data_IF_940104962015
#
_entry.id   IF_940104962015
#
_cell.length_a   1.000
_cell.length_b   1.000
_cell.length_c   1.000
_cell.angle_alpha   90.00
_cell.angle_beta   90.00
_cell.angle_gamma   90.00
#
_symmetry.space_group_name_H-M   'P 1'
#
loop_
_entity.id
_entity.type
_entity.pdbx_description
1 polymer ?
#
# COMPACT_ATOMS: atom_id res chain seq x y z
N UNK A 1 -40.39 13.36 3.40
CA UNK A 1 -39.42 11.93 2.73
C UNK A 1 -39.92 11.03 1.77
N UNK A 2 -39.98 10.92 0.59
CA UNK A 2 -40.29 9.45 -0.34
C UNK A 2 -39.31 8.74 0.12
N UNK A 3 -39.52 7.55 -0.07
CA UNK A 3 -38.47 6.37 0.10
C UNK A 3 -38.74 5.88 -1.07
N UNK A 4 -37.34 5.78 -1.94
CA UNK A 4 -37.48 4.82 -3.04
C UNK A 4 -37.66 3.67 -2.99
N UNK A 5 -38.44 3.34 -4.44
CA UNK A 5 -38.66 1.77 -4.65
C UNK A 5 -37.54 1.25 -5.52
N UNK A 6 -37.17 0.26 -4.72
CA UNK A 6 -36.41 -0.96 -5.33
C UNK A 6 -35.98 -0.86 -6.75
N UNK A 7 -36.80 -0.78 -7.78
CA UNK A 7 -36.62 -0.76 -9.20
C UNK A 7 -35.48 0.92 -9.19
N UNK A 8 -36.14 1.76 -8.61
CA UNK A 8 -35.36 3.46 -8.57
C UNK A 8 -34.08 2.94 -7.91
N UNK A 9 -33.79 2.05 -7.07
CA UNK A 9 -32.48 2.08 -6.22
C UNK A 9 -31.54 0.82 -7.33
N UNK A 10 -32.10 0.06 -7.53
CA UNK A 10 -31.56 -0.85 -8.71
C UNK A 10 -30.82 0.20 -9.92
N UNK A 11 -31.54 1.06 -10.94
CA UNK A 11 -31.64 1.48 -11.33
C UNK A 11 -30.08 2.91 -10.92
N UNK A 12 -30.09 3.31 -9.87
CA UNK A 12 -28.91 3.95 -9.80
C UNK A 12 -27.63 3.16 -9.60
N UNK A 13 -27.99 1.92 -8.65
CA UNK A 13 -26.78 1.13 -8.78
C UNK A 13 -26.36 0.53 -9.97
N UNK A 14 -27.22 0.42 -10.96
CA UNK A 14 -26.70 -0.55 -12.58
C UNK A 14 -25.82 0.67 -13.38
N UNK A 15 -25.93 2.07 -12.73
CA UNK A 15 -25.56 3.37 -13.39
C UNK A 15 -24.24 3.45 -13.10
N UNK A 16 -23.97 3.76 -11.53
CA UNK A 16 -22.66 3.53 -10.68
C UNK A 16 -21.97 2.49 -11.16
N UNK A 17 -22.38 0.82 -11.21
CA UNK A 17 -21.77 -0.59 -11.60
C UNK A 17 -20.89 -0.12 -13.26
N UNK A 18 -21.96 0.30 -14.09
CA UNK A 18 -21.32 1.08 -15.50
C UNK A 18 -19.45 2.00 -15.00
N UNK A 19 -20.44 2.47 -14.37
CA UNK A 19 -19.18 4.03 -13.89
C UNK A 19 -17.68 3.15 -13.86
N UNK A 20 -17.57 1.71 -13.28
CA UNK A 20 -16.54 1.19 -13.03
C UNK A 20 -15.50 1.99 -11.95
N UNK A 21 -16.29 1.97 -11.40
CA UNK A 21 -15.54 3.00 -9.65
C UNK A 21 -14.83 2.18 -9.04
N UNK A 22 -13.71 2.39 -9.15
CA UNK A 22 -12.81 1.26 -8.06
C UNK A 22 -12.51 1.54 -6.62
N UNK A 23 -13.10 2.42 -6.10
CA UNK A 23 -13.14 3.17 -4.87
C UNK A 23 -14.36 2.72 -4.05
N UNK A 24 -14.61 1.79 -3.23
CA UNK A 24 -16.11 1.51 -2.49
C UNK A 24 -16.83 2.72 -1.75
N UNK A 25 -15.61 3.56 -1.13
CA UNK A 25 -15.95 4.69 -0.77
C UNK A 25 -16.65 6.03 -1.60
N UNK A 26 -16.42 5.97 -2.77
CA UNK A 26 -16.48 6.71 -3.70
C UNK A 26 -18.17 6.14 -4.28
N UNK A 27 -18.33 5.10 -4.61
CA UNK A 27 -19.21 4.33 -4.96
C UNK A 27 -20.35 4.48 -3.89
N UNK A 28 -20.40 3.78 -2.43
CA UNK A 28 -21.16 4.41 -1.37
C UNK A 28 -21.62 6.05 -1.13
N UNK A 29 -20.64 6.78 -1.28
CA UNK A 29 -20.97 8.38 -1.17
C UNK A 29 -21.75 8.84 -2.17
N UNK A 30 -21.60 8.06 -3.48
CA UNK A 30 -22.33 8.30 -4.58
C UNK A 30 -23.90 7.76 -4.63
N UNK A 31 -23.62 6.57 -4.25
CA UNK A 31 -25.21 6.15 -4.11
C UNK A 31 -26.01 6.84 -3.09
N UNK A 32 -25.58 6.96 -1.66
CA UNK A 32 -26.09 7.81 -0.63
C UNK A 32 -26.87 9.18 -1.43
N UNK A 33 -25.95 10.01 -1.90
CA UNK A 33 -26.05 10.93 -2.40
C UNK A 33 -27.23 11.62 -3.46
N UNK A 34 -27.74 10.13 -4.44
CA UNK A 34 -28.32 9.85 -5.02
C UNK A 34 -29.50 9.66 -4.35
N UNK A 35 -29.61 8.54 -3.31
CA UNK A 35 -30.77 8.38 -2.68
C UNK A 35 -31.28 9.78 -1.47
N UNK A 36 -30.56 10.40 -0.99
CA UNK A 36 -30.84 11.49 -0.28
C UNK A 36 -31.42 12.66 -1.40
N UNK A 37 -30.57 12.80 -2.13
CA UNK A 37 -31.53 13.96 -3.48
C UNK A 37 -32.51 13.45 -4.31
N UNK A 38 -33.21 11.84 -4.63
CA UNK A 38 -33.85 11.83 -5.04
C UNK A 38 -35.03 11.55 -3.91
N UNK A 39 -35.11 11.14 -2.61
CA UNK A 39 -36.07 11.41 -1.53
C UNK A 39 -36.79 11.98 -1.25
N UNK A 40 -35.96 13.43 -1.61
CA UNK A 40 -36.48 15.04 -1.40
C UNK A 40 -37.43 15.08 -2.05
N UNK A 41 -37.24 14.93 -3.59
CA UNK A 41 -38.51 15.31 -4.33
C UNK A 41 -39.61 13.98 -4.55
N UNK A 42 -40.71 14.94 -5.54
CA UNK A 42 -41.99 14.09 -5.61
C UNK A 42 -41.38 13.49 -6.85
N UNK A 43 -42.43 12.10 -6.90
CA UNK A 43 -42.05 11.05 -8.05
C UNK A 43 -42.05 11.45 -9.36
N UNK A 44 -42.77 12.32 -10.15
CA UNK A 44 -42.61 13.12 -10.86
C UNK A 44 -41.56 13.95 -11.71
N UNK A 45 -40.46 14.44 -10.78
CA UNK A 45 -39.41 14.53 -10.73
C UNK A 45 -38.26 14.10 -10.80
N UNK A 46 -38.44 12.44 -10.29
CA UNK A 46 -37.45 11.71 -10.53
C UNK A 46 -36.41 11.73 -11.59
N UNK A 47 -36.94 11.23 -12.60
CA UNK A 47 -35.72 11.39 -14.51
C UNK A 47 -35.54 12.30 -14.72
N UNK A 48 -36.20 13.60 -14.32
CA UNK A 48 -35.34 14.81 -14.20
C UNK A 48 -33.82 14.96 -13.70
N UNK A 49 -34.50 14.78 -12.17
CA UNK A 49 -33.08 14.61 -11.16
C UNK A 49 -32.18 13.90 -11.66
N UNK A 50 -32.14 12.79 -11.88
CA UNK A 50 -31.73 11.52 -11.92
C UNK A 50 -30.62 11.90 -13.28
N UNK A 51 -31.00 12.51 -14.06
CA UNK A 51 -30.83 12.90 -15.00
C UNK A 51 -29.30 13.83 -15.08
N UNK A 52 -30.03 15.16 -13.97
CA UNK A 52 -28.49 16.22 -13.51
C UNK A 52 -27.51 15.59 -12.95
N UNK A 53 -28.32 14.59 -11.71
CA UNK A 53 -26.96 13.77 -11.29
C UNK A 53 -26.21 12.86 -11.79
N UNK A 54 -26.64 12.33 -13.12
CA UNK A 54 -25.83 11.55 -14.34
C UNK A 54 -24.69 12.36 -14.89
N UNK A 55 -25.14 13.28 -15.07
CA UNK A 55 -24.49 14.41 -15.71
C UNK A 55 -23.44 15.08 -14.70
N UNK A 56 -23.96 15.73 -13.26
CA UNK A 56 -23.26 15.91 -12.63
C UNK A 56 -22.02 15.16 -11.75
N UNK A 57 -22.09 13.90 -11.81
CA UNK A 57 -21.68 12.82 -11.08
C UNK A 57 -21.08 12.24 -12.52
N UNK A 58 -21.09 12.26 -13.90
CA UNK A 58 -20.12 12.08 -15.06
C UNK A 58 -18.99 11.32 -14.72
N UNK A 59 -18.47 10.69 -15.51
CA UNK A 59 -17.44 9.24 -15.43
C UNK A 59 -15.84 10.09 -15.10
N UNK A 60 -16.16 11.56 -15.87
CA UNK A 60 -14.86 12.47 -15.63
C UNK A 60 -14.61 12.65 -14.06
N UNK A 61 -15.57 13.38 -13.55
CA UNK A 61 -15.90 14.03 -12.09
C UNK A 61 -15.65 12.80 -11.28
N UNK A 62 -16.24 11.72 -11.44
CA UNK A 62 -15.84 10.22 -10.54
C UNK A 62 -14.32 9.80 -10.77
N UNK A 63 -13.41 10.07 -12.00
CA UNK A 63 -12.39 9.56 -12.40
C UNK A 63 -11.48 10.86 -11.33
N UNK A 64 -11.86 11.86 -11.61
CA UNK A 64 -11.37 13.18 -10.42
C UNK A 64 -11.43 13.09 -9.54
N UNK A 65 -12.44 12.44 -8.91
CA UNK A 65 -12.67 11.77 -7.32
C UNK A 65 -11.51 10.75 -6.79
N UNK A 66 -11.43 9.89 -7.67
CA UNK A 66 -10.79 8.73 -7.30
C UNK A 66 -9.37 9.38 -7.00
N UNK A 67 -8.82 10.10 -8.56
CA UNK A 67 -7.35 10.80 -8.02
C UNK A 67 -7.58 11.63 -7.21
N UNK A 68 -8.43 12.52 -6.88
CA UNK A 68 -8.48 13.31 -5.33
C UNK A 68 -8.21 12.32 -4.13
N UNK A 69 -8.96 11.06 -3.92
CA UNK A 69 -8.75 10.19 -2.95
C UNK A 69 -7.10 9.46 -2.91
N UNK A 70 -6.53 9.05 -3.97
CA UNK A 70 -5.57 8.19 -4.19
C UNK A 70 -3.99 9.60 -3.78
N UNK A 71 -4.47 11.08 -4.42
CA UNK A 71 -3.65 11.97 -4.23
C UNK A 71 -3.47 11.86 -2.20
N UNK A 72 -5.10 11.69 -1.55
CA UNK A 72 -5.15 12.44 -0.57
C UNK A 72 -4.27 11.41 0.07
N UNK A 73 -4.63 9.62 -0.51
CA UNK A 73 -3.96 8.37 0.42
C UNK A 73 -2.54 8.52 0.36
N UNK A 74 -2.19 9.30 -0.41
CA UNK A 74 -0.79 9.29 -0.90
C UNK A 74 0.24 9.84 -0.03
N UNK A 75 -0.38 11.31 0.49
CA UNK A 75 0.14 12.41 1.19
C UNK A 75 0.08 12.36 2.38
N UNK A 76 -1.35 11.48 3.17
CA UNK A 76 -1.16 10.82 4.35
C UNK A 76 -0.24 9.72 4.50
N UNK A 77 0.06 8.52 3.48
CA UNK A 77 0.75 8.09 3.43
C UNK A 77 2.46 8.27 3.47
N UNK A 78 3.05 9.54 2.58
CA UNK A 78 4.08 10.03 2.98
C UNK A 78 3.95 10.48 4.13
N UNK A 79 3.25 11.55 5.02
CA UNK A 79 3.25 11.94 5.97
C UNK A 79 3.65 10.52 7.22
N UNK A 80 2.83 10.02 7.35
CA UNK A 80 3.38 9.03 8.52
C UNK A 80 4.55 8.51 7.89
N UNK A 81 4.93 7.75 6.86
CA UNK A 81 6.25 7.31 6.16
C UNK A 81 7.18 8.16 6.68
N UNK A 82 6.93 9.55 6.49
CA UNK A 82 8.02 10.86 6.75
C UNK A 82 7.76 10.81 8.60
N UNK A 83 7.50 10.84 8.91
CA UNK A 83 7.22 10.59 10.05
C UNK A 83 7.90 9.27 11.02
N UNK A 84 7.95 8.17 10.36
CA UNK A 84 8.11 6.91 10.67
C UNK A 84 9.47 6.64 10.21
N UNK A 85 10.30 7.16 9.44
CA UNK A 85 11.31 6.69 8.56
C UNK A 85 12.80 7.55 9.45
N UNK A 86 11.97 8.16 10.78
CA UNK A 86 13.06 8.82 11.70
C UNK A 86 13.94 7.59 12.03
N UNK A 87 15.00 7.58 11.22
CA UNK A 87 15.74 6.13 11.66
C UNK A 87 16.93 6.95 13.22
N UNK A 88 16.85 8.29 12.46
CA UNK A 88 17.47 8.74 13.70
C UNK A 88 16.17 8.89 15.46
N UNK A 89 15.50 8.66 15.00
CA UNK A 89 14.37 8.29 16.48
C UNK A 89 14.15 6.72 16.72
N UNK A 90 14.71 5.70 16.34
CA UNK A 90 14.91 4.65 16.90
C UNK A 90 15.92 4.37 18.03
N UNK A 91 14.75 4.14 19.48
CA UNK A 91 15.43 4.26 20.35
C UNK A 91 17.00 2.84 20.26
N UNK A 92 17.58 2.83 21.75
CA UNK A 92 18.82 2.23 22.13
C UNK A 92 18.51 0.58 22.01
N UNK A 93 16.76 0.35 22.08
CA UNK A 93 16.74 -1.22 22.25
C UNK A 93 16.54 -1.51 20.48
N UNK A 94 15.94 -0.73 19.40
CA UNK A 94 16.16 -1.01 18.33
C UNK A 94 17.08 -1.17 17.72
N UNK A 95 18.21 -0.07 17.90
CA UNK A 95 19.68 -0.55 17.83
C UNK A 95 19.75 -1.48 17.82
N UNK A 96 20.41 -1.61 19.10
CA UNK A 96 20.28 -2.92 19.69
C UNK A 96 19.92 -4.43 19.16
N UNK A 97 18.53 -4.21 18.52
CA UNK A 97 17.64 -5.42 17.70
C UNK A 97 18.55 -5.17 16.57
N UNK A 98 18.79 -3.99 15.91
CA UNK A 98 19.48 -4.21 14.75
C UNK A 98 21.35 -4.68 14.39
N UNK A 99 21.64 -4.35 15.29
CA UNK A 99 23.30 -4.73 15.42
C UNK A 99 22.65 -6.28 16.47
N UNK A 100 21.69 -7.09 16.42
CA UNK A 100 21.64 -8.40 17.22
C UNK A 100 21.86 -8.77 15.90
N UNK A 101 20.74 -8.75 14.95
CA UNK A 101 20.37 -9.11 13.90
C UNK A 101 21.32 -9.23 12.91
N UNK A 102 22.32 -8.27 12.83
CA UNK A 102 23.30 -7.91 11.93
C UNK A 102 24.05 -9.11 12.97
N UNK A 103 24.44 -9.21 13.67
CA UNK A 103 25.69 -10.36 14.81
C UNK A 103 25.54 -11.50 14.15
N UNK A 104 23.59 -11.92 13.92
CA UNK A 104 23.41 -13.34 13.42
C UNK A 104 22.95 -13.47 12.01
N UNK A 105 23.90 -12.56 11.34
CA UNK A 105 24.03 -12.66 9.77
C UNK A 105 25.30 -13.03 9.35
N UNK A 106 26.61 -12.75 11.09
CA UNK A 106 28.38 -12.94 10.49
C UNK A 106 28.20 -14.59 10.32
N UNK A 107 28.05 -15.14 10.42
CA UNK A 107 27.63 -16.87 10.48
C UNK A 107 27.40 -17.23 8.86
N UNK A 108 26.51 -16.53 8.23
CA UNK A 108 25.88 -16.70 7.16
C UNK A 108 26.68 -16.36 6.08
N UNK A 109 27.43 -15.02 6.05
CA UNK A 109 28.50 -14.33 5.56
C UNK A 109 29.39 -15.31 5.79
N UNK A 110 30.53 -15.82 6.82
CA UNK A 110 31.19 -17.01 6.86
C UNK A 110 30.84 -18.26 5.83
N UNK A 111 30.24 -18.78 5.91
CA UNK A 111 29.65 -19.77 5.68
C UNK A 111 29.50 -19.92 3.75
N UNK A 112 28.53 -18.53 3.23
CA UNK A 112 27.88 -18.52 2.40
C UNK A 112 28.52 -17.39 1.09
N UNK A 113 29.18 -17.00 1.90
CA UNK A 113 30.30 -15.73 1.46
C UNK A 113 28.98 -14.66 1.21
N UNK A 114 29.33 -13.20 -0.11
CA UNK A 114 28.36 -12.13 -0.02
C UNK A 114 27.12 -12.45 -0.94
N UNK A 115 27.61 -13.35 -1.66
CA UNK A 115 25.88 -13.34 -2.57
C UNK A 115 25.60 -14.53 -1.84
N UNK A 116 25.73 -15.27 -1.12
CA UNK A 116 24.66 -15.65 -0.25
C UNK A 116 23.77 -15.55 0.67
N UNK A 117 24.90 -14.85 1.52
CA UNK A 117 24.09 -13.41 2.34
C UNK A 117 23.20 -12.59 1.81
N UNK A 118 23.39 -12.05 0.95
CA UNK A 118 22.72 -11.39 0.05
C UNK A 118 21.40 -12.27 0.00
N UNK A 119 21.25 -13.20 -0.95
CA UNK A 119 20.08 -14.02 -1.28
C UNK A 119 19.03 -14.42 0.05
N UNK A 120 20.15 -14.87 1.31
CA UNK A 120 19.54 -15.01 2.50
C UNK A 120 18.13 -13.76 3.17
N UNK A 121 19.07 -12.64 2.99
CA UNK A 121 18.70 -11.04 3.42
C UNK A 121 16.88 -11.28 2.82
N UNK A 122 17.07 -11.22 1.44
CA UNK A 122 16.08 -11.50 0.76
C UNK A 122 15.45 -12.21 0.92
N UNK A 123 15.47 -13.76 1.12
CA UNK A 123 14.67 -14.69 1.41
C UNK A 123 13.48 -14.75 2.65
N UNK A 124 14.45 -13.61 4.00
CA UNK A 124 14.21 -13.50 5.09
C UNK A 124 12.95 -11.94 4.95
N UNK A 125 13.42 -10.84 4.10
CA UNK A 125 12.29 -10.45 3.59
C UNK A 125 11.03 -10.10 2.88
N UNK A 126 11.02 -11.06 1.85
CA UNK A 126 9.92 -11.93 1.38
C UNK A 126 9.15 -12.56 2.01
N UNK A 127 9.54 -13.48 3.22
CA UNK A 127 9.22 -13.90 4.11
C UNK A 127 8.46 -13.40 5.47
N UNK A 128 9.03 -12.23 5.65
CA UNK A 128 8.92 -11.25 6.61
C UNK A 128 6.91 -10.06 6.34
N UNK A 129 7.59 -10.02 5.12
CA UNK A 129 6.83 -9.06 4.44
C UNK A 129 5.04 -10.35 4.33
N UNK A 130 5.63 -11.65 3.46
CA UNK A 130 4.71 -12.34 3.17
C UNK A 130 3.87 -13.13 4.81
N UNK A 131 4.44 -13.16 5.65
CA UNK A 131 3.84 -13.42 7.21
C UNK A 131 2.96 -12.04 7.50
N UNK A 132 3.58 -10.69 7.36
CA UNK A 132 2.83 -9.89 8.02
C UNK A 132 1.48 -9.66 7.15
N UNK A 133 1.55 -9.92 5.88
CA UNK A 133 0.33 -9.94 5.02
C UNK A 133 -0.77 -11.05 5.71
N UNK A 134 0.26 -11.95 5.94
CA UNK A 134 -0.71 -13.46 6.01
C UNK A 134 -1.45 -13.07 7.36
N UNK A 135 -0.63 -13.19 8.47
CA UNK A 135 -1.12 -12.90 9.76
C UNK A 135 -2.18 -11.47 9.79
N UNK A 136 -2.14 -10.38 9.14
CA UNK A 136 -2.57 -9.38 9.34
C UNK A 136 -3.81 -9.20 8.07
N UNK A 137 -4.37 -10.36 7.56
CA UNK A 137 -4.92 -9.96 6.27
C UNK A 137 -6.37 -9.59 6.46
N UNK A 138 -7.21 -10.05 7.61
CA UNK A 138 -8.42 -9.73 7.99
C UNK A 138 -8.28 -7.98 8.63
N UNK A 139 -7.13 -8.02 9.28
CA UNK A 139 -6.67 -6.74 9.44
C UNK A 139 -7.17 -5.33 8.67
N UNK A 140 -5.86 -5.98 7.49
CA UNK A 140 -5.25 -5.11 6.31
C UNK A 140 -6.62 -5.14 5.12
N UNK A 141 -7.76 -5.92 5.45
CA UNK A 141 -9.04 -6.72 4.45
C UNK A 141 -8.38 -7.06 3.09
N UNK A 142 -7.03 -7.68 3.30
CA UNK A 142 -6.40 -8.65 2.40
C UNK A 142 -7.51 -9.57 1.72
N UNK A 143 -8.21 -9.57 1.39
CA UNK A 143 -9.18 -10.98 0.65
C UNK A 143 -8.54 -11.59 -0.84
N UNK A 144 -8.11 -12.56 -0.54
CA UNK A 144 -7.42 -13.00 -2.18
C UNK A 144 -8.94 -13.39 -2.84
N UNK A 145 -10.25 -12.58 -2.65
CA UNK A 145 -11.22 -12.63 -3.01
C UNK A 145 -11.44 -11.44 -3.96
N UNK A 146 -11.45 -11.91 -5.33
CA UNK A 146 -11.85 -11.14 -6.53
C UNK A 146 -13.50 -10.55 -6.37
N UNK A 147 -14.01 -10.65 -5.46
CA UNK A 147 -15.23 -9.99 -4.83
C UNK A 147 -15.47 -8.63 -4.90
N UNK A 148 -16.20 -8.11 -5.47
CA UNK A 148 -15.99 -6.81 -6.12
C UNK A 148 -16.54 -5.72 -4.31
N UNK A 149 -17.24 -6.40 -3.74
CA UNK A 149 -17.71 -5.93 -2.35
C UNK A 149 -16.89 -5.81 -0.82
N UNK A 150 -15.68 -6.55 -1.32
CA UNK A 150 -14.63 -6.48 -0.09
C UNK A 150 -13.54 -5.49 -0.51
N UNK A 151 -13.89 -4.99 -1.12
CA UNK A 151 -12.53 -3.42 -1.40
C UNK A 151 -13.16 -2.53 -0.25
N UNK A 152 -12.08 -1.95 0.55
CA UNK A 152 -11.63 -1.18 1.49
C UNK A 152 -10.70 -0.23 1.50
N UNK A 153 -10.66 0.83 1.64
CA UNK A 153 -9.62 1.93 1.44
C UNK A 153 -7.98 1.75 1.94
N UNK A 154 -8.05 0.62 2.87
CA UNK A 154 -6.66 -0.11 3.80
C UNK A 154 -6.27 -0.83 2.04
N UNK A 155 -6.81 -1.13 0.99
CA UNK A 155 -6.28 -1.89 0.03
C UNK A 155 -5.48 -0.57 -1.11
N UNK A 156 -5.74 1.21 -0.96
CA UNK A 156 -5.13 1.79 -1.75
C UNK A 156 -4.14 1.99 -0.92
N UNK A 157 -3.39 1.88 0.55
CA UNK A 157 -2.48 2.23 1.14
C UNK A 157 -1.94 1.16 1.48
N UNK A 158 -2.44 0.00 1.23
CA UNK A 158 -1.62 -0.93 1.10
C UNK A 158 -0.51 -1.41 -0.48
N UNK A 159 -1.52 -1.06 -1.63
CA UNK A 159 -0.74 -1.04 -2.95
C UNK A 159 0.02 -0.01 -3.32
N UNK A 160 -0.31 1.05 -2.95
CA UNK A 160 0.93 1.82 -2.48
C UNK A 160 2.34 1.79 -1.58
N UNK A 161 1.90 1.10 -0.40
CA UNK A 161 2.50 0.36 0.46
C UNK A 161 3.68 -0.34 -0.38
N UNK A 162 3.12 -1.36 -1.03
CA UNK A 162 3.65 -2.77 -0.92
C UNK A 162 4.19 -2.24 -2.56
N UNK A 163 3.88 -1.92 -3.73
CA UNK A 163 4.67 -0.82 -4.69
C UNK A 163 5.57 -0.28 -4.63
N UNK A 164 5.77 0.75 -3.57
CA UNK A 164 6.85 1.57 -3.10
C UNK A 164 8.27 0.72 -2.97
N UNK A 165 7.65 -0.22 -2.23
CA UNK A 165 8.61 -1.35 -1.65
C UNK A 165 9.32 -1.90 -2.40
N UNK A 166 8.32 -2.45 -3.32
CA UNK A 166 8.86 -3.71 -4.41
C UNK A 166 10.00 -2.76 -5.39
N UNK A 167 9.35 -1.49 -5.53
CA UNK A 167 10.37 -0.59 -6.32
C UNK A 167 11.74 -0.16 -5.98
N UNK A 168 12.14 -0.02 -4.32
CA UNK A 168 12.94 0.27 -3.57
C UNK A 168 14.13 -0.82 -3.12
N UNK A 169 12.86 -2.27 -3.54
CA UNK A 169 13.61 -3.67 -3.37
C UNK A 169 14.22 -3.96 -4.56
N UNK A 170 13.66 -3.40 -5.80
CA UNK A 170 14.28 -3.60 -7.09
C UNK A 170 15.51 -2.62 -7.63
N UNK A 171 15.04 -1.68 -6.77
CA UNK A 171 16.41 -0.66 -7.05
C UNK A 171 17.66 -1.42 -6.37
N UNK A 172 17.28 -1.35 -5.26
CA UNK A 172 18.36 -2.57 -4.19
C UNK A 172 19.35 -3.65 -4.82
N UNK A 173 18.24 -4.69 -5.45
CA UNK A 173 18.32 -5.50 -6.10
C UNK A 173 19.01 -5.69 -7.13
N UNK A 174 19.00 -4.85 -8.18
CA UNK A 174 19.92 -4.27 -9.46
C UNK A 174 21.26 -3.55 -9.09
N UNK A 175 21.30 -2.82 -8.21
CA UNK A 175 22.25 -2.21 -7.54
C UNK A 175 23.51 -3.53 -6.81
N UNK A 176 22.97 -4.36 -6.21
CA UNK A 176 23.62 -5.78 -5.47
C UNK A 176 24.02 -6.67 -6.76
N UNK A 177 23.31 -6.57 -8.07
CA UNK A 177 23.92 -7.55 -9.12
C UNK A 177 24.86 -7.18 -10.13
N UNK A 178 24.19 -5.52 -10.24
CA UNK A 178 25.28 -4.77 -10.75
C UNK A 178 26.66 -4.09 -10.24
N UNK A 179 26.85 -3.85 -9.29
CA UNK A 179 28.08 -3.47 -8.52
C UNK A 179 29.29 -4.50 -8.22
N UNK A 180 29.12 -5.98 -7.92
CA UNK A 180 30.04 -6.61 -7.98
C UNK A 180 30.48 -6.77 -9.82
N UNK A 181 29.87 -6.97 -10.93
CA UNK A 181 30.26 -6.84 -12.28
C UNK A 181 30.74 -5.50 -12.48
N UNK A 182 30.43 -4.41 -11.85
CA UNK A 182 31.00 -2.82 -12.57
C UNK A 182 32.25 -2.27 -11.68
N UNK A 183 32.79 -3.61 -10.56
CA UNK A 183 33.93 -3.25 -10.09
C UNK A 183 35.03 -4.27 -9.97
N UNK A 184 34.40 -5.78 -10.66
CA UNK A 184 35.08 -6.57 -11.23
C UNK A 184 36.55 -6.15 -12.23
N UNK A 185 37.62 -6.21 -11.71
CA UNK A 185 39.01 -5.43 -12.72
C UNK A 185 39.25 -3.57 -12.35
N UNK A 186 38.52 -3.35 -10.99
CA UNK A 186 39.07 -1.86 -10.51
C UNK A 186 39.48 -2.40 -9.16
N UNK A 187 40.64 -1.21 -8.39
CA UNK A 187 41.36 -1.42 -7.83
C UNK A 187 40.21 -1.24 -6.20
N UNK A 188 38.90 -1.17 -6.70
CA UNK A 188 37.64 -1.20 -5.35
C UNK A 188 37.18 -2.94 -5.17
N UNK A 189 37.61 -3.48 -6.12
CA UNK A 189 36.92 -4.78 -5.80
C UNK A 189 37.28 -5.77 -4.85
N UNK A 190 37.59 -4.87 -3.74
CA UNK A 190 37.90 -5.95 -2.61
C UNK A 190 36.96 -5.30 -1.49
N UNK A 191 36.47 -3.94 -1.76
CA UNK A 191 35.48 -3.05 -1.09
C UNK A 191 33.80 -3.81 -1.60
N UNK A 192 33.64 -4.29 -2.88
CA UNK A 192 32.11 -5.36 -3.03
C UNK A 192 31.79 -6.12 -2.22
N UNK A 193 32.86 -6.51 -1.20
CA UNK A 193 31.73 -7.55 0.03
C UNK A 193 31.35 -6.16 1.01
N UNK A 194 32.03 -5.50 1.36
CA UNK A 194 31.40 -4.49 2.37
C UNK A 194 30.58 -3.77 1.83
N UNK A 195 29.92 -3.45 0.47
CA UNK A 195 29.30 -2.82 0.04
C UNK A 195 27.92 -3.68 0.06
N UNK A 196 28.21 -4.83 -0.22
CA UNK A 196 26.43 -6.00 -0.59
C UNK A 196 26.32 -5.84 1.09
N UNK A 197 27.53 -6.26 2.12
CA UNK A 197 27.05 -6.22 3.59
C UNK A 197 26.22 -4.91 3.95
N UNK A 198 26.99 -3.91 3.60
CA UNK A 198 26.15 -2.75 3.76
C UNK A 198 24.47 -2.58 2.95
N UNK A 199 24.15 -3.05 1.72
CA UNK A 199 23.07 -3.42 1.36
C UNK A 199 22.00 -4.27 1.91
N UNK A 200 22.89 -5.27 2.24
CA UNK A 200 21.62 -5.85 2.95
C UNK A 200 21.77 -5.89 4.11
N UNK A 201 22.42 -5.01 4.85
CA UNK A 201 22.28 -4.02 6.58
C UNK A 201 20.81 -3.37 6.61
N UNK A 202 21.03 -2.67 4.58
CA UNK A 202 19.61 -1.57 4.26
C UNK A 202 18.38 -1.98 4.35
N UNK A 203 18.56 -3.38 3.88
CA UNK A 203 17.34 -4.27 3.44
C UNK A 203 16.96 -4.68 4.65
N UNK A 204 17.69 -4.95 5.81
CA UNK A 204 17.19 -5.42 6.50
C UNK A 204 16.52 -4.52 7.88
N UNK A 205 17.29 -3.18 8.08
CA UNK A 205 16.60 -1.91 8.51
C UNK A 205 15.55 -1.56 7.30
N UNK A 206 15.24 -1.51 6.18
CA UNK A 206 13.73 -1.33 5.60
C UNK A 206 13.03 -2.31 5.84
N UNK A 207 13.03 -3.36 5.70
CA UNK A 207 12.20 -4.79 6.18
C UNK A 207 11.07 -4.60 7.46
N UNK A 208 12.27 -4.03 8.92
CA UNK A 208 12.01 -3.52 9.82
C UNK A 208 11.04 -2.43 10.16
N UNK A 209 11.25 -1.62 9.36
CA UNK A 209 10.51 -0.35 9.00
C UNK A 209 9.15 -0.65 8.64
N UNK A 210 9.22 -1.31 7.44
CA UNK A 210 8.15 -2.02 6.93
C UNK A 210 7.25 -2.38 7.68
N UNK A 211 7.95 -3.23 8.65
CA UNK A 211 6.70 -4.12 9.26
C UNK A 211 6.74 -3.27 10.97
N UNK A 212 7.18 -2.63 10.82
CA UNK A 212 6.56 -1.40 12.10
C UNK A 212 5.73 -0.36 11.15
N UNK A 213 5.85 0.08 10.12
CA UNK A 213 4.86 0.74 9.84
C UNK A 213 3.22 -0.01 9.56
N UNK A 214 3.77 -1.37 9.14
CA UNK A 214 3.07 -1.64 8.89
C UNK A 214 1.93 -1.86 10.26
N UNK A 215 2.96 -2.52 11.58
CA UNK A 215 1.84 -2.37 12.94
C UNK A 215 1.58 -1.17 13.19
N UNK A 216 2.30 -0.17 12.95
CA UNK A 216 1.61 1.30 13.97
C UNK A 216 0.87 1.33 13.21
N UNK A 217 -0.06 2.31 14.01
CA UNK A 217 -1.45 2.60 13.71
C UNK A 217 -2.07 3.32 12.22
N UNK A 218 -1.03 3.12 11.40
CA UNK A 218 -1.35 3.83 10.06
C UNK A 218 -2.57 3.04 9.46
N UNK A 219 -3.02 2.05 9.35
CA UNK A 219 -4.19 1.02 8.90
C UNK A 219 -5.23 1.58 9.81
N UNK A 220 -5.51 1.63 11.31
CA UNK A 220 -6.22 1.68 12.36
C UNK A 220 -6.68 3.54 11.97
N UNK A 221 -6.34 4.34 11.25
CA UNK A 221 -7.50 5.63 10.53
C UNK A 221 -7.81 5.07 9.88
N UNK A 222 -9.14 5.06 10.47
CA UNK A 222 -10.61 5.53 9.88
C UNK A 222 -11.27 4.01 10.39
N UNK A 223 -11.63 4.81 11.99
CA UNK A 223 -13.20 4.88 12.62
C UNK A 223 -13.31 5.87 12.26
N UNK A 224 -14.27 6.42 11.47
CA UNK A 224 -14.84 6.80 11.38
C UNK A 224 -15.91 6.22 12.93
#
# INVERSE_FOLDING_TARGET
MRTLSETEIQTIKTRLDRCLIAYQEIYDELLDHYITALEQLPEEAFLQKKEELDDTFSWSVIKDMEKALEKSAWKEFLRTARSSYKIWTLGWKELGTLLFVGLLFIPVFLLTGPEGTYLVSVFVLFSLVGFSIYFNKTKYGFSWSLARDAHKPRYILAHHFFGSHVFIFGITNLLAQLLPKLLENTSYASITPYLLLSLSMLLLAFCWVTFTSINLKTLKLIKT
#
